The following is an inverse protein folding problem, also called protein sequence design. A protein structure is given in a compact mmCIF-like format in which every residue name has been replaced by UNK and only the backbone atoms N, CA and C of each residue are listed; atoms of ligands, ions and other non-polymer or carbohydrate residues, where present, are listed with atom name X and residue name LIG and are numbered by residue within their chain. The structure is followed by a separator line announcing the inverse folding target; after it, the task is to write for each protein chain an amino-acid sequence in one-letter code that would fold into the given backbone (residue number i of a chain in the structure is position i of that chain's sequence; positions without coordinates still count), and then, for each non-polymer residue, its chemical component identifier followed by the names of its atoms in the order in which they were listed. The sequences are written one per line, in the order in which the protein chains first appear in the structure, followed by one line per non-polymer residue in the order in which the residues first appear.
data_IF_728550117453
#
_entry.id   IF_728550117453
#
_cell.length_a   1.000
_cell.length_b   1.000
_cell.length_c   1.000
_cell.angle_alpha   90.00
_cell.angle_beta   90.00
_cell.angle_gamma   90.00
#
_symmetry.space_group_name_H-M   'P 1'
#
loop_
_entity.id
_entity.type
_entity.pdbx_description
1 polymer ?
#
# COMPACT_ATOMS: atom_id res chain seq x y z
N UNK A 1 7.81 54.10 3.40
CA UNK A 1 6.17 53.54 3.15
C UNK A 1 5.59 52.99 4.64
N UNK A 2 5.40 53.44 5.75
CA UNK A 2 5.22 52.44 6.85
C UNK A 2 4.12 51.85 7.04
N UNK A 3 3.45 50.57 7.40
CA UNK A 3 2.47 49.68 7.35
C UNK A 3 2.30 48.99 8.79
N UNK A 4 1.77 49.93 9.78
CA UNK A 4 0.93 49.78 10.91
C UNK A 4 -0.07 48.79 10.77
N UNK A 5 0.49 47.70 11.52
CA UNK A 5 -0.58 45.97 11.86
C UNK A 5 -1.28 46.64 12.94
N UNK A 6 -2.25 47.12 12.90
CA UNK A 6 -3.74 46.96 14.09
C UNK A 6 -3.54 45.43 14.48
N UNK A 7 -3.28 44.97 15.82
CA UNK A 7 -3.80 44.00 16.94
C UNK A 7 -5.29 44.54 16.84
N UNK A 8 -6.20 43.33 16.26
CA UNK A 8 -7.62 43.67 16.47
C UNK A 8 -7.49 42.59 17.82
N UNK A 9 -8.03 43.17 19.22
CA UNK A 9 -8.28 42.67 20.49
C UNK A 9 -9.22 41.83 19.70
N UNK A 10 -9.76 40.53 20.00
CA UNK A 10 -11.14 39.19 20.03
C UNK A 10 -11.27 39.66 21.57
N UNK A 11 -12.58 40.64 21.91
CA UNK A 11 -13.33 40.44 23.22
C UNK A 11 -13.84 39.06 23.35
N UNK A 12 -13.44 38.52 24.44
CA UNK A 12 -14.19 37.33 24.42
C UNK A 12 -15.42 37.30 25.70
N UNK A 13 -16.48 37.06 25.07
CA UNK A 13 -17.70 37.45 26.12
C UNK A 13 -17.80 36.49 26.42
N UNK A 14 -18.46 36.82 27.97
CA UNK A 14 -18.83 36.10 29.45
C UNK A 14 -19.30 34.53 29.33
N UNK A 15 -18.55 33.57 29.59
CA UNK A 15 -19.62 32.53 29.86
C UNK A 15 -20.62 32.77 30.87
N UNK A 16 -22.02 31.72 30.57
CA UNK A 16 -22.90 31.32 31.60
C UNK A 16 -22.88 30.69 32.08
N UNK A 17 -22.78 30.42 33.25
CA UNK A 17 -22.49 29.40 34.65
C UNK A 17 -24.34 28.87 34.82
N UNK A 18 -24.58 27.69 33.97
CA UNK A 18 -25.33 27.20 34.56
C UNK A 18 -25.48 25.34 34.70
N UNK A 19 -25.04 25.00 35.60
CA UNK A 19 -25.21 23.25 35.05
C UNK A 19 -26.83 23.07 35.62
N UNK A 20 -27.35 22.17 35.04
CA UNK A 20 -29.08 21.52 35.13
C UNK A 20 -28.64 20.60 34.65
N UNK A 21 -28.39 19.52 35.15
CA UNK A 21 -29.11 17.79 34.95
C UNK A 21 -30.47 17.18 34.64
N UNK A 22 -30.11 17.25 33.72
CA UNK A 22 -31.51 16.39 32.95
C UNK A 22 -31.26 15.35 32.13
N UNK A 23 -31.20 14.13 32.56
CA UNK A 23 -31.37 12.75 32.15
C UNK A 23 -31.51 12.90 30.48
N UNK A 24 -29.83 12.57 29.47
CA UNK A 24 -30.36 12.05 28.36
C UNK A 24 -29.75 10.53 27.38
N UNK A 25 -31.24 10.26 27.66
CA UNK A 25 -31.07 9.12 27.08
C UNK A 25 -30.43 9.34 25.73
N UNK A 26 -29.37 9.23 25.30
CA UNK A 26 -28.79 9.31 24.20
C UNK A 26 -29.11 8.20 23.11
N UNK A 27 -29.97 8.27 22.21
CA UNK A 27 -30.30 7.53 21.00
C UNK A 27 -28.94 7.26 20.00
N UNK A 28 -28.59 6.17 19.82
CA UNK A 28 -27.11 5.86 19.42
C UNK A 28 -27.32 6.94 17.45
N UNK A 29 -28.77 6.53 17.17
CA UNK A 29 -29.03 6.79 15.41
C UNK A 29 -28.59 8.67 15.49
N UNK A 30 -28.34 9.22 16.29
CA UNK A 30 -27.99 11.09 16.36
C UNK A 30 -26.83 11.15 16.28
N UNK A 31 -25.88 9.78 17.04
CA UNK A 31 -24.63 10.95 16.89
C UNK A 31 -24.15 10.59 15.64
N UNK A 32 -24.29 10.02 14.54
CA UNK A 32 -23.90 9.86 12.64
C UNK A 32 -24.35 11.24 12.11
N UNK A 33 -24.98 11.96 12.42
CA UNK A 33 -25.85 12.40 11.52
C UNK A 33 -24.96 14.60 11.23
N UNK A 34 -23.97 14.37 12.59
CA UNK A 34 -23.57 15.60 12.07
C UNK A 34 -22.45 15.87 11.87
N UNK A 35 -21.67 15.97 11.22
CA UNK A 35 -20.26 15.76 10.78
C UNK A 35 -19.94 16.97 12.13
N UNK A 36 -19.06 16.78 13.07
CA UNK A 36 -18.53 18.07 13.88
C UNK A 36 -17.32 17.94 13.80
N UNK A 37 -16.97 19.54 13.50
CA UNK A 37 -15.91 20.38 13.90
C UNK A 37 -14.89 19.48 14.65
N UNK A 38 -13.56 19.50 14.30
CA UNK A 38 -12.23 18.21 15.06
C UNK A 38 -12.37 18.45 16.51
N UNK A 39 -12.91 19.02 16.98
CA UNK A 39 -12.60 19.16 18.75
C UNK A 39 -13.24 17.65 19.53
N UNK A 40 -13.52 16.33 19.17
CA UNK A 40 -13.86 15.40 19.93
C UNK A 40 -12.18 14.68 20.41
N UNK A 41 -12.26 15.24 21.71
CA UNK A 41 -11.01 15.04 22.50
C UNK A 41 -11.49 12.94 22.82
N UNK A 42 -12.55 12.35 22.10
CA UNK A 42 -12.73 11.06 22.01
C UNK A 42 -12.10 10.45 20.84
N UNK A 43 -10.80 9.58 21.16
CA UNK A 43 -10.73 9.17 20.05
C UNK A 43 -11.45 7.59 19.13
N UNK A 44 -11.16 8.11 17.58
CA UNK A 44 -12.46 7.08 16.90
C UNK A 44 -12.27 5.27 17.57
N UNK A 45 -13.27 5.21 18.11
CA UNK A 45 -13.87 4.11 18.56
C UNK A 45 -13.53 3.11 17.25
N UNK A 46 -13.44 1.97 17.09
CA UNK A 46 -13.52 0.97 16.49
C UNK A 46 -15.21 -0.02 16.37
N UNK A 47 -15.82 0.09 15.19
CA UNK A 47 -17.02 -0.33 15.31
C UNK A 47 -16.77 -2.06 15.23
N UNK A 48 -15.89 -3.15 15.95
CA UNK A 48 -15.76 -4.08 15.73
C UNK A 48 -16.95 -4.84 16.57
N UNK A 49 -17.03 -5.99 16.26
CA UNK A 49 -18.14 -7.05 16.55
C UNK A 49 -17.24 -7.51 18.21
N UNK A 50 -16.64 -7.19 18.63
CA UNK A 50 -15.61 -7.37 19.62
C UNK A 50 -16.05 -6.70 20.88
N UNK A 51 -16.25 -6.70 22.06
CA UNK A 51 -16.69 -5.53 23.41
C UNK A 51 -15.42 -5.65 24.23
N UNK A 52 -14.33 -6.18 23.66
CA UNK A 52 -13.32 -5.90 23.97
C UNK A 52 -12.53 -4.39 23.97
N UNK A 53 -12.03 -3.51 24.77
CA UNK A 53 -11.45 -2.33 24.03
C UNK A 53 -9.81 -2.67 23.49
N UNK A 54 -9.87 -2.97 21.85
CA UNK A 54 -8.41 -3.49 21.23
C UNK A 54 -7.67 -1.76 21.34
N UNK A 55 -6.63 -1.31 21.57
CA UNK A 55 -5.76 -0.87 21.16
C UNK A 55 -5.55 -0.68 19.59
N UNK A 56 -5.85 0.87 19.19
CA UNK A 56 -6.14 1.26 17.52
C UNK A 56 -4.47 1.30 17.43
N UNK A 57 -4.01 0.94 16.75
CA UNK A 57 -2.34 1.68 15.43
C UNK A 57 -2.76 3.33 15.10
N UNK A 58 -1.99 4.24 15.73
CA UNK A 58 -2.45 5.62 14.99
C UNK A 58 -1.07 5.61 13.92
N UNK A 59 -1.79 5.98 12.66
CA UNK A 59 -0.18 6.68 12.00
C UNK A 59 -0.58 7.73 11.88
N UNK A 60 0.41 8.37 12.07
CA UNK A 60 0.59 10.01 11.45
C UNK A 60 1.47 9.92 10.41
N UNK A 61 0.80 10.61 9.24
CA UNK A 61 2.22 11.19 7.80
C UNK A 61 2.83 12.18 7.99
N UNK A 62 2.49 12.67 9.18
CA UNK A 62 3.75 13.96 9.34
C UNK A 62 4.67 13.58 10.38
N UNK A 63 5.55 14.09 10.60
CA UNK A 63 6.30 14.09 11.48
C UNK A 63 6.12 15.20 13.04
N UNK A 64 5.38 14.41 14.10
CA UNK A 64 5.27 15.26 15.00
C UNK A 64 6.38 15.62 15.83
N UNK A 65 7.08 17.12 15.89
CA UNK A 65 7.73 16.94 16.81
C UNK A 65 7.66 17.12 18.68
N UNK A 66 5.72 16.70 18.86
CA UNK A 66 5.61 16.60 19.89
C UNK A 66 5.84 15.20 20.58
N UNK A 67 6.27 14.52 21.52
CA UNK A 67 6.41 13.76 22.28
C UNK A 67 5.23 12.65 22.32
N UNK A 68 4.74 12.18 21.46
CA UNK A 68 3.52 10.92 21.79
C UNK A 68 4.06 9.83 22.55
N UNK A 69 3.40 9.83 23.54
CA UNK A 69 3.38 8.43 24.35
C UNK A 69 2.10 7.77 24.06
N UNK A 70 2.91 7.36 22.75
CA UNK A 70 1.93 5.88 22.36
C UNK A 70 3.22 4.47 23.21
N UNK A 71 2.00 4.21 24.44
CA UNK A 71 2.93 3.20 24.85
C UNK A 71 2.93 1.42 24.08
N UNK A 72 2.43 1.46 22.92
CA UNK A 72 1.93 0.08 22.49
C UNK A 72 2.82 -0.18 20.92
N UNK A 73 3.42 -1.08 20.92
CA UNK A 73 3.89 -1.82 19.86
C UNK A 73 5.12 -1.11 18.95
N UNK A 74 5.43 -1.82 17.61
CA UNK A 74 5.78 -1.16 16.34
C UNK A 74 5.00 -0.71 15.77
N UNK A 75 5.68 0.88 15.17
CA UNK A 75 4.19 1.35 14.66
C UNK A 75 4.56 1.47 13.22
N UNK A 76 4.73 0.04 12.58
CA UNK A 76 4.36 0.12 11.40
C UNK A 76 3.56 0.36 10.83
N UNK A 77 3.71 1.30 9.63
CA UNK A 77 2.79 1.56 8.56
C UNK A 77 2.68 0.41 7.86
N UNK A 78 0.53 0.25 8.04
CA UNK A 78 0.17 -0.90 7.15
C UNK A 78 0.61 -1.29 5.82
N UNK A 79 0.93 -1.98 5.35
CA UNK A 79 0.99 -2.16 4.05
C UNK A 79 0.25 -2.60 3.15
N UNK A 80 -0.61 -2.07 1.93
CA UNK A 80 -1.71 -2.50 1.07
C UNK A 80 -1.02 -4.00 0.92
N UNK A 81 -1.59 -5.31 0.83
CA UNK A 81 -1.37 -6.27 0.19
C UNK A 81 -2.40 -6.33 -0.92
N UNK A 82 -1.28 -7.02 -1.95
CA UNK A 82 -2.42 -7.75 -3.08
C UNK A 82 -3.21 -6.56 -3.86
N UNK A 83 -2.27 -5.07 -3.97
CA UNK A 83 -2.63 -3.68 -4.68
C UNK A 83 -2.13 -3.98 -6.02
N UNK A 84 -1.10 -4.84 -6.55
CA UNK A 84 -1.47 -5.10 -7.96
C UNK A 84 -2.84 -5.63 -8.51
N UNK A 85 -3.79 -6.29 -7.78
CA UNK A 85 -4.99 -6.53 -8.74
C UNK A 85 -5.95 -5.20 -8.34
N UNK A 86 -5.56 -4.07 -8.19
CA UNK A 86 -6.01 -3.10 -8.53
C UNK A 86 -5.97 -2.75 -10.35
N UNK A 87 -5.09 -2.87 -10.40
CA UNK A 87 -4.04 -2.79 -12.13
C UNK A 87 -4.29 -3.62 -13.03
N UNK A 88 -4.85 -4.34 -12.52
CA UNK A 88 -4.97 -6.27 -13.29
C UNK A 88 -6.20 -5.44 -14.38
N UNK A 89 -6.74 -4.27 -14.98
CA UNK A 89 -7.53 -3.71 -15.68
C UNK A 89 -7.28 -2.77 -16.57
N UNK A 90 -5.36 -2.48 -16.22
CA UNK A 90 -4.98 -1.47 -16.47
C UNK A 90 -3.79 -1.73 -17.62
N UNK A 91 -3.46 -1.50 -18.94
CA UNK A 91 -2.46 -1.75 -19.75
C UNK A 91 -1.60 0.12 -19.69
N UNK A 92 -0.84 -0.05 -19.94
CA UNK A 92 0.56 1.01 -20.37
C UNK A 92 -0.24 1.27 -22.50
N UNK A 93 -0.29 2.48 -22.51
CA UNK A 93 -1.05 2.76 -23.71
C UNK A 93 0.00 4.06 -24.10
N UNK A 94 -0.07 3.98 -25.56
CA UNK A 94 0.86 5.58 -26.42
C UNK A 94 0.07 6.78 -25.88
N UNK A 95 0.53 7.73 -26.77
CA UNK A 95 -0.21 9.10 -26.85
C UNK A 95 -1.68 9.23 -26.80
N UNK A 96 -1.85 7.97 -27.99
CA UNK A 96 -2.92 8.23 -28.77
C UNK A 96 -3.93 7.30 -28.28
N UNK A 97 -3.45 6.97 -27.26
CA UNK A 97 -4.05 5.67 -26.27
C UNK A 97 -4.18 4.23 -27.02
N UNK A 98 -3.43 4.15 -27.67
CA UNK A 98 -3.35 2.51 -28.30
C UNK A 98 -2.53 1.69 -27.12
N UNK A 99 -3.62 0.33 -26.60
CA UNK A 99 -2.83 -0.52 -25.34
C UNK A 99 -1.47 -1.04 -25.80
N UNK A 100 -0.06 -0.96 -25.18
CA UNK A 100 0.63 -1.76 -25.33
C UNK A 100 0.19 -3.39 -25.17
N UNK A 101 0.93 -4.09 -26.08
CA UNK A 101 1.23 -5.80 -25.76
C UNK A 101 1.48 -6.02 -24.56
N UNK A 102 0.54 -6.99 -23.70
CA UNK A 102 1.18 -7.57 -22.73
C UNK A 102 2.46 -8.77 -22.58
N UNK A 103 3.16 -7.88 -21.96
CA UNK A 103 4.47 -8.83 -21.67
C UNK A 103 3.93 -10.33 -21.43
N UNK A 104 4.74 -10.92 -22.09
CA UNK A 104 4.90 -12.66 -22.10
C UNK A 104 5.97 -13.16 -20.85
N UNK A 105 5.06 -13.27 -20.01
CA UNK A 105 6.04 -13.82 -18.67
C UNK A 105 6.66 -15.70 -19.28
N UNK A 106 7.94 -15.67 -18.82
CA UNK A 106 8.67 -16.80 -18.78
C UNK A 106 7.99 -17.84 -17.74
N UNK A 107 7.84 -19.64 -18.63
CA UNK A 107 7.35 -20.40 -17.80
C UNK A 107 7.36 -20.90 -16.72
N UNK A 108 8.73 -20.52 -15.92
CA UNK A 108 9.45 -20.83 -14.59
C UNK A 108 9.04 -19.70 -13.45
N UNK A 109 8.66 -18.35 -14.08
CA UNK A 109 7.46 -17.41 -13.06
C UNK A 109 6.27 -18.40 -13.08
N UNK A 110 5.95 -18.68 -11.93
CA UNK A 110 4.93 -19.09 -11.34
C UNK A 110 3.87 -18.44 -10.56
N UNK A 111 2.74 -17.96 -10.97
CA UNK A 111 1.96 -17.19 -9.74
C UNK A 111 1.77 -18.09 -8.37
N UNK A 112 1.31 -17.32 -7.52
CA UNK A 112 1.27 -17.57 -6.20
C UNK A 112 0.23 -16.64 -5.86
N UNK A 113 -0.70 -17.62 -4.95
CA UNK A 113 -1.89 -16.99 -4.21
C UNK A 113 -2.83 -17.26 -5.21
N UNK A 114 -4.71 -16.75 -4.01
CA UNK A 114 -5.61 -16.74 -4.94
C UNK A 114 -6.07 -15.59 -6.06
N UNK A 115 -6.22 -16.19 -7.34
CA UNK A 115 -6.98 -15.55 -8.26
C UNK A 115 -5.70 -14.43 -9.23
N UNK A 116 -4.46 -15.26 -8.84
CA UNK A 116 -3.52 -14.16 -9.42
C UNK A 116 -3.02 -14.57 -10.96
N UNK A 117 -3.58 -13.76 -11.67
CA UNK A 117 -2.91 -13.62 -12.87
C UNK A 117 -1.38 -13.04 -13.77
N UNK A 118 -0.89 -13.79 -15.08
CA UNK A 118 -0.04 -13.15 -15.18
C UNK A 118 0.68 -11.70 -14.90
N UNK A 119 -0.19 -11.06 -15.67
CA UNK A 119 -0.21 -9.65 -15.77
C UNK A 119 -0.33 -9.48 -14.36
N UNK A 120 -1.29 -9.85 -12.99
CA UNK A 120 -0.62 -9.37 -11.76
C UNK A 120 0.66 -9.59 -11.05
N UNK A 121 1.35 -10.76 -12.05
CA UNK A 121 2.54 -11.07 -11.09
C UNK A 121 3.55 -10.15 -12.22
N UNK A 122 3.87 -9.86 -13.10
CA UNK A 122 4.28 -9.39 -13.65
C UNK A 122 4.44 -8.12 -13.34
N UNK A 123 2.98 -7.11 -12.37
CA UNK A 123 3.34 -5.98 -11.83
C UNK A 123 4.12 -5.81 -10.44
N UNK A 124 3.69 -7.21 -10.01
CA UNK A 124 4.61 -7.25 -8.65
C UNK A 124 5.79 -7.48 -8.37
N UNK A 125 6.52 -8.22 -9.37
CA UNK A 125 8.08 -8.43 -9.82
C UNK A 125 8.59 -7.18 -10.37
N UNK A 126 7.87 -6.51 -11.26
CA UNK A 126 8.28 -5.40 -11.38
C UNK A 126 8.48 -3.94 -10.39
N UNK A 127 7.52 -3.81 -9.45
CA UNK A 127 7.28 -3.16 -8.65
C UNK A 127 8.52 -4.00 -7.22
N UNK A 128 8.85 -4.73 -7.69
CA UNK A 128 9.75 -5.36 -6.37
C UNK A 128 11.18 -5.27 -7.09
N UNK A 129 11.46 -5.23 -8.35
CA UNK A 129 12.53 -5.07 -8.64
C UNK A 129 12.84 -3.35 -8.50
N UNK A 130 11.86 -2.79 -9.18
CA UNK A 130 12.08 -1.21 -9.35
C UNK A 130 12.19 -0.70 -8.23
N UNK A 131 11.59 -0.96 -6.74
CA UNK A 131 11.75 -0.78 -5.46
C UNK A 131 12.56 -0.98 -4.27
N UNK A 132 12.83 -2.86 -4.32
CA UNK A 132 12.88 -3.21 -3.41
C UNK A 132 15.10 -3.23 -3.99
N UNK A 133 15.59 -3.33 -2.77
CA UNK A 133 17.36 -3.84 -3.28
C UNK A 133 17.77 -4.70 -2.63
N UNK A 134 16.51 -5.71 -1.92
CA UNK A 134 16.93 -6.91 -1.57
C UNK A 134 16.71 -8.11 -2.65
N UNK A 135 17.50 -9.02 -2.83
CA UNK A 135 16.95 -9.83 -3.59
C UNK A 135 15.84 -10.55 -4.01
N UNK A 136 15.16 -10.71 -4.98
CA UNK A 136 14.17 -11.30 -5.85
C UNK A 136 14.12 -12.44 -5.59
N UNK A 137 13.25 -13.98 -4.62
CA UNK A 137 13.44 -15.06 -4.61
C UNK A 137 12.09 -15.50 -5.07
N UNK A 138 11.05 -14.63 -4.31
CA UNK A 138 9.70 -14.92 -4.71
C UNK A 138 9.27 -15.49 -3.02
N UNK A 139 8.24 -16.18 -3.16
CA UNK A 139 7.40 -16.49 -2.07
C UNK A 139 7.97 -17.79 -1.95
N UNK A 140 8.45 -18.29 -0.67
CA UNK A 140 9.00 -19.47 -0.12
C UNK A 140 7.80 -20.01 0.32
N UNK A 141 6.71 -19.85 1.06
CA UNK A 141 6.09 -20.27 2.03
C UNK A 141 5.47 -21.62 0.93
N UNK A 142 4.78 -22.70 1.40
CA UNK A 142 4.25 -23.70 0.95
C UNK A 142 3.41 -23.42 0.20
N UNK A 143 2.89 -23.51 -1.15
CA UNK A 143 1.37 -23.47 -1.81
C UNK A 143 0.58 -23.37 -1.25
N UNK A 144 0.02 -24.71 -0.23
CA UNK A 144 -1.06 -25.03 0.46
C UNK A 144 -1.26 -23.89 1.67
N UNK A 145 -0.29 -23.45 2.16
CA UNK A 145 -0.52 -22.48 2.93
C UNK A 145 -0.85 -21.29 2.27
N UNK A 146 -0.26 -20.52 1.08
CA UNK A 146 -0.84 -19.46 0.23
C UNK A 146 -2.01 -20.01 0.16
N UNK A 147 -2.81 -21.18 -0.33
CA UNK A 147 -4.03 -21.02 -0.55
C UNK A 147 -5.41 -21.29 0.53
N UNK A 148 -4.56 -21.17 1.66
CA UNK A 148 -5.59 -21.54 3.08
C UNK A 148 -5.74 -19.81 3.28
N UNK A 149 -4.97 -19.54 3.78
CA UNK A 149 -4.57 -18.42 4.21
C UNK A 149 -3.65 -17.63 3.75
N UNK A 150 -3.62 -16.97 2.80
CA UNK A 150 -3.30 -15.98 2.13
C UNK A 150 -2.73 -14.13 2.51
N UNK A 151 -3.21 -13.96 3.69
CA UNK A 151 -2.94 -12.76 4.24
C UNK A 151 -2.25 -13.05 5.46
N UNK A 152 -1.73 -14.44 6.49
CA UNK A 152 -1.00 -14.61 7.16
C UNK A 152 0.27 -15.22 6.49
N UNK A 153 0.38 -16.21 5.27
CA UNK A 153 1.58 -16.62 4.66
C UNK A 153 2.07 -16.11 3.81
N UNK A 154 1.76 -14.78 3.05
CA UNK A 154 2.67 -14.07 2.13
C UNK A 154 3.79 -13.24 2.89
N UNK A 155 4.90 -13.47 2.28
CA UNK A 155 5.84 -12.49 2.60
C UNK A 155 5.69 -11.28 1.98
N UNK A 156 5.54 -9.81 2.61
CA UNK A 156 5.07 -8.60 1.47
C UNK A 156 6.57 -8.19 0.96
N UNK A 157 7.91 -8.86 1.44
CA UNK A 157 8.97 -8.08 1.00
C UNK A 157 9.29 -8.68 -0.42
N UNK A 158 8.60 -10.02 -0.92
CA UNK A 158 8.80 -10.54 -2.04
C UNK A 158 7.28 -10.92 -3.14
N UNK A 159 7.83 -10.66 -4.25
CA UNK A 159 6.87 -10.33 -5.15
C UNK A 159 5.96 -11.79 -5.10
N UNK A 160 4.86 -11.52 -6.03
CA UNK A 160 3.37 -12.98 -5.93
C UNK A 160 3.63 -13.77 -7.07
N UNK A 161 4.99 -14.62 -6.85
CA UNK A 161 5.79 -15.62 -7.46
C UNK A 161 6.31 -16.36 -6.87
N UNK A 162 5.91 -17.44 -6.87
CA UNK A 162 6.27 -18.84 -6.54
C UNK A 162 8.25 -19.01 -6.28
N UNK A 163 8.40 -19.11 -5.43
CA UNK A 163 10.03 -19.87 -5.19
C UNK A 163 10.84 -19.73 -6.18
N UNK A 164 11.60 -19.08 -7.40
CA UNK A 164 11.99 -18.94 -8.25
C UNK A 164 14.00 -18.81 -8.09
N UNK A 165 14.36 -20.29 -8.74
CA UNK A 165 16.17 -20.41 -8.58
C UNK A 165 16.43 -20.00 -10.26
N UNK A 166 17.05 -18.89 -10.37
CA UNK A 166 17.99 -18.61 -11.50
C UNK A 166 18.87 -20.25 -11.73
N UNK A 167 19.09 -20.54 -12.98
CA UNK A 167 20.30 -21.81 -13.37
C UNK A 167 21.34 -21.11 -14.25
N UNK A 168 22.56 -21.60 -14.08
CA UNK A 168 23.87 -21.19 -14.78
C UNK A 168 23.01 -21.59 -16.17
N UNK A 169 21.98 -22.23 -16.64
CA UNK A 169 21.57 -22.80 -18.00
C UNK A 169 20.66 -21.67 -18.64
N UNK A 170 20.17 -21.14 -17.31
CA UNK A 170 19.25 -20.11 -18.00
C UNK A 170 19.64 -18.52 -18.19
N UNK A 171 21.09 -18.41 -17.40
CA UNK A 171 21.89 -17.73 -17.76
C UNK A 171 22.75 -17.33 -19.05
N UNK A 172 22.97 -18.56 -19.21
CA UNK A 172 23.67 -19.17 -20.68
C UNK A 172 22.83 -18.88 -21.95
N UNK A 173 21.63 -19.40 -21.67
CA UNK A 173 20.13 -19.15 -22.90
C UNK A 173 20.28 -17.80 -23.23
N UNK A 174 20.05 -16.90 -22.03
CA UNK A 174 19.95 -15.54 -21.89
C UNK A 174 21.23 -14.65 -23.18
N UNK A 175 22.16 -14.69 -21.89
CA UNK A 175 23.31 -14.33 -22.70
C UNK A 175 23.57 -14.75 -24.56
N UNK A 176 23.26 -16.08 -25.05
CA UNK A 176 22.88 -16.47 -26.15
C UNK A 176 22.23 -15.80 -27.33
N UNK A 177 20.95 -15.50 -26.49
CA UNK A 177 19.67 -14.64 -26.82
C UNK A 177 20.22 -13.32 -27.43
N UNK A 178 20.84 -12.63 -26.14
CA UNK A 178 21.36 -10.95 -26.24
C UNK A 178 22.73 -11.02 -27.39
N UNK A 179 23.64 -12.11 -27.70
CA UNK A 179 24.64 -12.21 -28.18
C UNK A 179 24.25 -11.81 -29.79
N UNK A 180 23.01 -13.02 -29.96
CA UNK A 180 22.18 -12.90 -31.54
C UNK A 180 21.77 -11.96 -31.99
N UNK A 181 20.62 -10.58 -30.54
CA UNK A 181 20.13 -9.60 -31.15
C UNK A 181 21.25 -8.82 -31.77
N UNK A 182 22.69 -8.84 -30.77
CA UNK A 182 23.95 -7.71 -31.17
C UNK A 182 24.42 -8.15 -32.31
N UNK A 183 24.60 -8.87 -32.89
CA UNK A 183 25.19 -9.62 -33.61
C UNK A 183 24.06 -9.25 -35.21
N UNK A 184 22.53 -9.29 -35.17
CA UNK A 184 21.89 -8.74 -36.25
C UNK A 184 21.78 -7.43 -36.21
N UNK A 185 21.88 -6.44 -35.29
CA UNK A 185 22.23 -5.64 -35.32
C UNK A 185 23.09 -4.37 -35.47
N UNK A 186 24.38 -4.77 -35.41
CA UNK A 186 25.46 -4.79 -36.15
C UNK A 186 25.66 -5.05 -37.50
N UNK A 187 24.54 -6.16 -37.92
CA UNK A 187 24.50 -6.18 -39.52
C UNK A 187 23.86 -5.43 -40.35
N UNK A 188 23.16 -4.75 -39.42
CA UNK A 188 22.11 -4.09 -39.97
C UNK A 188 22.46 -2.36 -39.66
N UNK A 189 23.49 -2.15 -38.93
CA UNK A 189 24.19 -0.61 -38.90
C UNK A 189 25.27 -0.64 -39.99
N UNK A 190 25.84 -2.05 -40.53
CA UNK A 190 26.95 -1.78 -41.22
C UNK A 190 26.60 -1.86 -43.12
N UNK A 191 25.25 -1.89 -43.04
CA UNK A 191 24.67 -1.49 -44.44
C UNK A 191 24.11 -0.42 -44.11
#
# INVERSE_FOLDING_TARGET
MNINLEKKRNDYGQLPSKLNSSKNTLDFATYYKTIRSDASLIAPIRQTASIFKQPVTVIKSQESKVKSELKHGTQDKPRQLFWEKRLEAMNACDSDGAEFASIDLPKQLKTVGPNIREQTLFQSVATALHTSLHPVTGQTSPKNALTTNPGVFVNPDQPLLHACSITDEDIRKQEERVNGIRKKLQEALAN
#
